data_IF_198757531155
#
_entry.id   IF_198757531155
#
_cell.length_a   1.000
_cell.length_b   1.000
_cell.length_c   1.000
_cell.angle_alpha   90.00
_cell.angle_beta   90.00
_cell.angle_gamma   90.00
#
_symmetry.space_group_name_H-M   'P 1'
#
loop_
_entity.id
_entity.type
_entity.pdbx_description
1 polymer ?
#
# COMPACT_ATOMS: atom_id res chain seq x y z
N UNK A 1 -26.82 14.97 59.66
CA UNK A 1 -27.94 14.77 58.38
C UNK A 1 -26.81 13.99 57.47
N UNK A 2 -26.61 12.91 56.80
CA UNK A 2 -25.56 11.60 56.32
C UNK A 2 -26.18 12.34 54.39
N UNK A 3 -25.11 12.89 53.95
CA UNK A 3 -25.39 12.89 52.46
C UNK A 3 -24.80 11.75 51.48
N UNK A 4 -26.27 11.30 51.42
CA UNK A 4 -26.25 10.02 50.35
C UNK A 4 -25.99 10.63 48.65
N UNK A 5 -24.72 10.41 48.83
CA UNK A 5 -23.72 10.43 47.50
C UNK A 5 -23.82 9.00 46.62
N UNK A 6 -24.78 9.24 45.62
CA UNK A 6 -24.90 8.29 44.80
C UNK A 6 -23.45 7.66 43.65
N UNK A 7 -23.24 6.47 44.25
CA UNK A 7 -22.20 5.82 43.49
C UNK A 7 -22.17 5.50 42.22
N UNK A 8 -21.46 5.40 41.04
CA UNK A 8 -21.36 4.88 39.73
C UNK A 8 -22.18 4.10 39.51
N UNK A 9 -22.62 2.44 40.65
CA UNK A 9 -22.94 1.84 40.09
C UNK A 9 -24.47 2.36 40.36
N UNK A 10 -25.11 2.78 41.28
CA UNK A 10 -26.38 3.30 41.24
C UNK A 10 -26.83 4.07 39.99
N UNK A 11 -25.91 4.74 39.51
CA UNK A 11 -26.42 5.65 38.61
C UNK A 11 -26.76 5.13 37.34
N UNK A 12 -25.67 3.87 37.07
CA UNK A 12 -25.68 3.11 36.01
C UNK A 12 -27.35 1.95 35.69
N UNK A 13 -27.69 1.81 37.32
CA UNK A 13 -28.61 0.83 37.45
C UNK A 13 -29.97 1.62 37.09
N UNK A 14 -30.24 2.92 37.59
CA UNK A 14 -31.42 3.96 37.20
C UNK A 14 -31.35 4.20 35.88
N UNK A 15 -30.09 3.99 35.29
CA UNK A 15 -30.54 4.19 33.99
C UNK A 15 -30.93 3.33 32.82
N UNK A 16 -30.92 2.10 33.58
CA UNK A 16 -31.62 0.92 32.94
C UNK A 16 -33.33 0.72 33.00
N UNK A 17 -33.75 1.39 34.11
CA UNK A 17 -34.72 1.42 34.81
C UNK A 17 -35.96 1.89 33.81
N UNK A 18 -35.86 2.79 32.99
CA UNK A 18 -36.70 4.22 32.21
C UNK A 18 -36.66 3.94 30.83
N UNK A 19 -36.09 3.00 30.35
CA UNK A 19 -35.82 2.80 28.70
C UNK A 19 -37.73 2.33 28.33
N UNK A 20 -38.35 3.54 28.37
CA UNK A 20 -39.32 3.43 27.51
C UNK A 20 -38.62 3.15 25.79
N UNK A 21 -39.35 1.89 25.40
CA UNK A 21 -39.10 1.48 23.85
C UNK A 21 -39.32 2.41 23.27
N UNK A 22 -38.88 3.74 22.51
CA UNK A 22 -38.97 4.78 21.41
C UNK A 22 -38.22 3.53 20.37
N UNK A 23 -39.66 3.32 19.32
CA UNK A 23 -38.83 2.80 18.23
C UNK A 23 -37.75 3.49 18.15
N UNK A 24 -36.86 3.71 17.49
CA UNK A 24 -35.44 4.48 16.68
C UNK A 24 -36.16 3.85 15.20
N UNK A 25 -36.44 5.56 14.53
CA UNK A 25 -37.17 5.67 13.27
C UNK A 25 -36.18 4.66 12.33
N UNK A 26 -36.31 4.23 11.08
CA UNK A 26 -36.00 3.53 10.50
C UNK A 26 -34.88 3.99 9.76
N UNK A 27 -35.05 5.23 9.71
CA UNK A 27 -33.89 6.24 9.17
C UNK A 27 -32.09 6.12 10.04
N UNK A 28 -32.44 5.55 10.80
CA UNK A 28 -31.48 5.57 11.75
C UNK A 28 -30.56 4.26 12.08
N UNK A 29 -31.56 3.31 10.97
CA UNK A 29 -30.87 2.01 11.18
C UNK A 29 -30.23 1.76 9.80
N UNK A 30 -29.78 2.56 8.97
CA UNK A 30 -29.55 2.52 7.92
C UNK A 30 -27.99 2.85 7.45
N UNK A 31 -27.60 3.59 8.16
CA UNK A 31 -25.73 4.37 8.29
C UNK A 31 -24.89 2.80 8.71
N UNK A 32 -24.97 2.05 8.47
CA UNK A 32 -23.81 1.26 8.52
C UNK A 32 -22.85 1.72 8.47
N UNK A 33 -21.98 1.81 9.67
CA UNK A 33 -21.07 2.65 9.79
C UNK A 33 -19.95 1.82 8.86
N UNK A 34 -19.01 2.51 7.90
CA UNK A 34 -18.87 1.80 7.11
C UNK A 34 -17.39 1.92 7.56
N UNK A 35 -17.27 0.40 7.76
CA UNK A 35 -15.72 0.34 8.85
C UNK A 35 -14.88 0.43 7.64
N UNK A 36 -13.84 1.20 8.49
CA UNK A 36 -12.67 1.22 8.16
C UNK A 36 -11.96 0.05 7.90
N UNK A 37 -11.14 -0.40 6.79
CA UNK A 37 -10.75 -1.51 6.35
C UNK A 37 -9.14 -1.04 6.89
N UNK A 38 -8.56 -1.90 7.71
CA UNK A 38 -7.55 -2.27 8.35
C UNK A 38 -6.27 -3.26 7.39
N UNK A 39 -5.32 -2.65 7.23
CA UNK A 39 -4.16 -3.51 6.47
C UNK A 39 -2.51 -3.64 7.50
N UNK A 40 -2.39 -4.52 7.10
CA UNK A 40 -0.57 -5.08 7.68
C UNK A 40 0.17 -4.61 6.49
N UNK A 41 1.13 -3.45 6.38
CA UNK A 41 2.29 -3.64 5.65
C UNK A 41 3.57 -4.67 6.51
N UNK A 42 3.78 -5.54 5.65
CA UNK A 42 4.67 -6.59 6.14
C UNK A 42 6.64 -5.86 6.24
N UNK A 43 6.83 -4.91 6.09
CA UNK A 43 7.92 -4.14 5.70
C UNK A 43 8.02 -3.58 7.46
N UNK A 44 7.13 -3.61 8.32
CA UNK A 44 6.78 -3.26 9.67
C UNK A 44 7.35 -4.24 10.73
N UNK A 45 7.18 -5.46 9.83
CA UNK A 45 7.70 -7.09 10.73
C UNK A 45 9.05 -7.30 9.75
N UNK A 46 9.63 -6.79 9.34
CA UNK A 46 10.46 -7.35 7.77
C UNK A 46 11.93 -8.23 8.83
N UNK A 47 11.95 -7.67 10.38
CA UNK A 47 13.19 -8.40 10.26
C UNK A 47 12.87 -9.72 11.00
N UNK A 48 11.68 -9.99 11.16
CA UNK A 48 11.33 -11.82 11.08
C UNK A 48 11.18 -12.40 9.86
N UNK A 49 11.55 -12.16 9.03
CA UNK A 49 12.28 -12.85 8.16
C UNK A 49 10.71 -13.56 7.12
N UNK A 50 10.04 -13.71 7.68
CA UNK A 50 8.98 -14.35 7.47
C UNK A 50 8.26 -14.38 6.11
N UNK A 51 7.38 -15.75 5.83
CA UNK A 51 7.14 -15.80 4.13
C UNK A 51 5.95 -15.37 3.77
N UNK A 52 5.18 -15.60 3.09
CA UNK A 52 3.90 -14.74 2.23
C UNK A 52 3.09 -15.78 2.87
N UNK A 53 3.19 -16.96 3.61
CA UNK A 53 2.13 -17.51 4.11
C UNK A 53 1.99 -17.29 6.03
N UNK A 54 3.54 -17.15 6.35
CA UNK A 54 3.15 -16.63 7.96
C UNK A 54 2.74 -15.37 7.99
N UNK A 55 3.42 -14.31 6.76
CA UNK A 55 2.90 -12.48 6.95
C UNK A 55 0.76 -12.49 6.99
N UNK A 56 0.58 -13.72 5.72
CA UNK A 56 -0.86 -14.29 5.97
C UNK A 56 -1.51 -13.99 7.27
N UNK A 57 -0.95 -15.53 7.83
CA UNK A 57 -1.02 -15.97 9.39
C UNK A 57 -1.01 -14.80 10.31
N UNK A 58 -0.26 -13.61 10.33
CA UNK A 58 0.26 -12.86 11.29
C UNK A 58 -0.85 -11.55 10.96
N UNK A 59 -1.42 -11.14 9.69
CA UNK A 59 -2.41 -10.12 9.41
C UNK A 59 -3.72 -10.89 9.72
N UNK A 60 -4.16 -12.12 9.75
CA UNK A 60 -4.99 -12.74 10.29
C UNK A 60 -5.39 -12.70 11.91
N UNK A 61 -4.16 -13.16 12.44
CA UNK A 61 -3.76 -12.90 13.99
C UNK A 61 -4.65 -11.93 14.29
N UNK A 62 -3.70 -10.28 13.60
CA UNK A 62 -4.19 -9.04 13.74
C UNK A 62 -5.55 -8.42 13.42
N UNK A 63 -6.40 -9.49 12.76
CA UNK A 63 -7.38 -9.22 12.06
C UNK A 63 -7.45 -8.13 10.91
N UNK A 64 -6.65 -8.52 10.21
CA UNK A 64 -6.63 -7.66 9.47
C UNK A 64 -7.42 -7.84 8.17
N UNK A 65 -7.79 -6.81 7.49
CA UNK A 65 -8.85 -6.93 6.16
C UNK A 65 -7.78 -6.98 4.94
N UNK A 66 -6.09 -7.03 5.11
CA UNK A 66 -5.53 -7.13 3.81
C UNK A 66 -3.92 -6.93 4.12
N UNK A 67 -3.15 -7.99 3.41
CA UNK A 67 -1.96 -7.49 3.36
C UNK A 67 -1.46 -6.93 2.58
N UNK A 68 -0.28 -6.22 2.45
CA UNK A 68 0.61 -5.52 1.71
C UNK A 68 2.25 -6.34 1.86
N UNK A 69 2.71 -6.58 1.25
CA UNK A 69 3.71 -7.65 0.52
C UNK A 69 4.76 -6.66 0.02
N UNK A 70 5.25 -5.45 0.43
CA UNK A 70 6.07 -4.62 0.09
C UNK A 70 7.60 -4.86 -1.13
N UNK A 71 7.79 -6.38 -0.88
CA UNK A 71 8.74 -6.89 -1.69
C UNK A 71 8.50 -8.07 -2.61
N UNK A 72 9.26 -8.58 -3.19
CA UNK A 72 8.96 -10.00 -3.60
C UNK A 72 9.61 -10.94 -2.99
N UNK A 73 10.97 -10.84 -1.92
CA UNK A 73 11.62 -11.94 -1.26
C UNK A 73 10.60 -12.83 -0.19
N UNK A 74 9.47 -12.45 -0.11
CA UNK A 74 9.00 -13.55 0.98
C UNK A 74 8.40 -14.52 0.22
N UNK A 75 8.39 -14.54 -1.76
CA UNK A 75 7.96 -15.36 -2.36
C UNK A 75 9.30 -16.32 -2.11
N UNK A 76 8.72 -17.97 -1.59
CA UNK A 76 9.70 -18.90 -2.08
C UNK A 76 9.38 -19.61 -3.17
N UNK A 77 9.09 -19.05 -3.96
CA UNK A 77 9.07 -19.61 -5.54
C UNK A 77 7.82 -18.44 -6.47
N UNK A 78 7.99 -18.22 -8.11
CA UNK A 78 7.32 -17.58 -8.48
C UNK A 78 6.56 -18.87 -9.77
N UNK A 79 6.38 -19.86 -9.39
CA UNK A 79 5.62 -20.57 -10.26
C UNK A 79 4.09 -20.54 -9.85
N UNK A 80 3.51 -20.64 -11.03
CA UNK A 80 1.77 -20.24 -10.89
C UNK A 80 1.45 -21.29 -9.60
N UNK A 81 1.92 -22.95 -9.57
CA UNK A 81 1.31 -23.63 -8.40
C UNK A 81 1.54 -23.08 -7.25
N UNK A 82 2.60 -22.27 -6.98
CA UNK A 82 3.47 -21.96 -5.51
C UNK A 82 2.10 -20.91 -5.50
N UNK A 83 2.63 -19.75 -6.49
CA UNK A 83 1.77 -18.50 -6.32
C UNK A 83 0.25 -18.35 -5.88
N UNK A 84 -0.42 -19.08 -6.93
CA UNK A 84 -1.87 -19.56 -6.62
C UNK A 84 -1.95 -20.42 -4.98
N UNK A 85 -1.44 -21.07 -4.93
CA UNK A 85 -1.45 -21.46 -3.12
C UNK A 85 -1.31 -20.57 -2.44
N UNK A 86 -0.42 -19.57 -2.54
CA UNK A 86 -0.38 -18.15 -1.57
C UNK A 86 -1.79 -17.41 -1.64
N UNK A 87 -2.20 -17.45 -2.65
CA UNK A 87 -3.61 -16.79 -2.82
C UNK A 87 -4.59 -17.33 -2.21
N UNK A 88 -4.82 -18.94 -2.68
CA UNK A 88 -5.84 -19.31 -2.14
C UNK A 88 -6.01 -19.18 -0.46
N UNK A 89 -4.51 -20.00 0.11
CA UNK A 89 -4.23 -19.60 1.28
C UNK A 89 -4.87 -18.20 2.18
N UNK A 90 -4.63 -16.98 1.30
CA UNK A 90 -4.74 -15.78 2.08
C UNK A 90 -6.62 -15.61 2.07
N UNK A 91 -6.92 -15.85 0.42
CA UNK A 91 -8.66 -15.97 1.01
C UNK A 91 -9.28 -16.64 1.48
N UNK A 92 -8.77 -17.77 1.89
CA UNK A 92 -9.37 -18.89 3.16
C UNK A 92 -9.52 -18.23 4.24
N UNK A 93 -8.60 -17.33 4.56
CA UNK A 93 -8.12 -16.21 5.90
C UNK A 93 -9.27 -15.09 5.78
N UNK A 94 -9.77 -14.75 4.81
CA UNK A 94 -9.95 -13.72 4.19
C UNK A 94 -9.49 -12.32 4.25
N UNK A 95 -7.74 -12.26 3.91
CA UNK A 95 -7.02 -11.52 3.56
C UNK A 95 -6.98 -11.38 2.49
N UNK A 96 -7.24 -10.22 2.07
CA UNK A 96 -6.63 -9.04 0.41
C UNK A 96 -5.21 -8.85 0.30
N UNK A 97 -4.69 -9.23 -0.57
CA UNK A 97 -3.25 -9.07 -1.19
C UNK A 97 -3.15 -7.67 -1.84
N UNK A 98 -1.87 -6.96 -1.00
CA UNK A 98 -1.55 -6.20 -2.70
C UNK A 98 -0.31 -6.16 -2.47
N UNK A 99 0.56 -6.40 -3.69
CA UNK A 99 1.79 -6.57 -4.01
C UNK A 99 2.57 -5.45 -4.13
N UNK A 100 3.76 -5.48 -3.88
CA UNK A 100 4.87 -4.15 -4.78
C UNK A 100 6.43 -5.27 -4.49
N UNK A 101 7.26 -4.00 -4.87
CA UNK A 101 8.74 -4.38 -4.86
C UNK A 101 9.54 -2.72 -4.76
N UNK A 102 11.07 -3.27 -4.81
CA UNK A 102 11.93 -1.76 -4.73
C UNK A 102 12.09 -1.03 -5.80
N UNK A 103 13.09 -0.54 -6.18
CA UNK A 103 13.76 0.29 -7.22
C UNK A 103 13.02 -0.32 -8.87
N UNK A 104 12.63 0.25 -9.32
CA UNK A 104 12.48 -0.05 -11.14
C UNK A 104 13.62 0.56 -11.69
N UNK A 105 14.16 1.68 -11.52
CA UNK A 105 14.88 2.97 -12.17
C UNK A 105 16.07 1.84 -12.15
N UNK A 106 16.43 1.47 -13.36
CA UNK A 106 17.44 1.01 -13.71
C UNK A 106 19.10 1.32 -13.38
N UNK A 107 19.53 2.86 -13.62
CA UNK A 107 20.19 3.72 -13.21
C UNK A 107 20.02 4.33 -11.65
N UNK A 108 19.28 3.65 -10.74
CA UNK A 108 19.32 3.82 -9.40
C UNK A 108 20.35 3.28 -8.70
N UNK A 109 20.68 3.75 -7.61
CA UNK A 109 22.20 3.42 -6.80
C UNK A 109 20.91 1.99 -5.81
N UNK A 110 20.03 2.44 -5.77
CA UNK A 110 18.66 1.21 -4.98
C UNK A 110 18.11 -0.01 -5.90
N UNK A 111 18.43 0.39 -7.33
CA UNK A 111 17.95 -0.83 -8.13
C UNK A 111 19.09 -2.25 -8.09
N UNK A 112 18.21 -3.27 -7.57
CA UNK A 112 18.78 -4.27 -7.66
C UNK A 112 18.53 -5.56 -8.67
N UNK A 113 19.47 -6.42 -8.70
CA UNK A 113 19.11 -7.01 -10.16
C UNK A 113 18.34 -8.70 -9.61
N UNK A 114 18.15 -8.86 -8.70
CA UNK A 114 17.51 -9.81 -7.74
C UNK A 114 16.86 -10.55 -8.81
N UNK A 115 15.96 -9.46 -9.62
CA UNK A 115 14.89 -10.15 -10.27
C UNK A 115 15.27 -9.94 -11.94
N UNK A 116 16.84 -9.66 -12.29
CA UNK A 116 17.20 -9.31 -13.72
C UNK A 116 17.04 -8.01 -13.81
N UNK A 117 16.90 -7.82 -15.42
CA UNK A 117 16.86 -6.34 -15.41
C UNK A 117 15.43 -5.74 -15.34
N UNK A 118 15.53 -4.41 -14.90
CA UNK A 118 14.39 -3.64 -14.84
C UNK A 118 12.64 -4.11 -15.73
N UNK A 119 13.16 -4.07 -16.97
CA UNK A 119 11.52 -4.66 -17.69
C UNK A 119 11.33 -6.27 -17.38
N UNK A 120 12.26 -6.83 -16.50
CA UNK A 120 12.15 -8.23 -16.39
C UNK A 120 11.20 -7.74 -14.88
N UNK A 121 11.72 -7.61 -14.05
CA UNK A 121 11.36 -7.33 -12.53
C UNK A 121 9.97 -6.68 -12.53
N UNK A 122 10.03 -5.58 -13.60
CA UNK A 122 8.37 -4.90 -13.59
C UNK A 122 7.59 -6.02 -14.37
N UNK A 123 7.89 -7.05 -15.10
CA UNK A 123 6.98 -7.96 -15.69
C UNK A 123 6.90 -9.07 -14.27
N UNK A 124 7.86 -9.59 -13.67
CA UNK A 124 7.53 -10.18 -12.70
C UNK A 124 6.69 -9.90 -11.75
N UNK A 125 6.74 -8.50 -11.22
CA UNK A 125 5.87 -7.98 -10.53
C UNK A 125 4.53 -7.92 -10.80
N UNK A 126 4.32 -7.69 -12.46
CA UNK A 126 2.54 -7.34 -12.70
C UNK A 126 2.27 -8.70 -12.56
N UNK A 127 3.34 -9.98 -13.42
CA UNK A 127 2.46 -10.96 -13.25
C UNK A 127 2.10 -11.69 -11.84
N UNK A 128 2.64 -11.40 -10.74
CA UNK A 128 2.57 -11.90 -9.24
C UNK A 128 1.35 -10.89 -8.55
N UNK A 129 1.20 -9.87 -9.20
CA UNK A 129 0.21 -8.65 -9.30
C UNK A 129 -1.30 -9.78 -9.51
N UNK A 130 -0.92 -9.95 -10.74
CA UNK A 130 -2.09 -10.71 -11.31
C UNK A 130 -3.23 -11.87 -10.66
N UNK A 131 -1.47 -12.65 -10.53
CA UNK A 131 -2.31 -14.01 -9.79
C UNK A 131 -2.87 -13.74 -8.23
N UNK A 132 -1.97 -13.03 -7.56
CA UNK A 132 -2.72 -12.69 -6.47
C UNK A 132 -3.70 -11.79 -6.17
N UNK A 133 -4.26 -11.04 -7.29
CA UNK A 133 -5.85 -10.54 -7.38
C UNK A 133 -4.96 -8.89 -7.19
N UNK A 134 -3.93 -8.51 -6.53
CA UNK A 134 -3.90 -7.06 -6.37
C UNK A 134 -4.10 -6.03 -7.82
N UNK A 135 -4.63 -4.90 -7.66
CA UNK A 135 -5.10 -4.45 -8.74
C UNK A 135 -4.02 -3.08 -9.02
N UNK A 136 -2.70 -3.39 -8.38
CA UNK A 136 -1.92 -2.78 -8.59
C UNK A 136 -0.38 -3.18 -7.80
N UNK A 137 0.69 -2.75 -9.24
CA UNK A 137 1.80 -2.85 -8.56
C UNK A 137 3.09 -2.33 -8.01
N UNK A 138 3.11 -2.23 -6.68
CA UNK A 138 3.48 -0.66 -6.29
C UNK A 138 5.32 -0.90 -6.35
N UNK A 139 6.35 -0.01 -6.66
CA UNK A 139 7.50 0.13 -6.92
C UNK A 139 8.09 1.74 -6.16
N UNK A 140 9.35 1.52 -6.13
CA UNK A 140 10.00 2.83 -5.84
C UNK A 140 10.48 3.24 -7.01
N UNK A 141 10.84 4.63 -7.23
CA UNK A 141 12.09 5.15 -7.47
C UNK A 141 13.34 4.48 -7.11
N UNK A 142 13.67 5.19 -6.10
CA UNK A 142 14.65 4.99 -5.25
C UNK A 142 15.04 5.32 -3.54
N UNK A 143 15.88 6.39 -3.30
CA UNK A 143 16.00 7.12 -2.37
C UNK A 143 16.63 8.39 -2.17
N UNK A 144 16.95 9.43 -1.63
CA UNK A 144 17.95 10.28 -1.40
C UNK A 144 19.14 10.45 -2.44
N UNK A 145 19.81 9.58 -1.99
CA UNK A 145 20.83 8.95 -2.78
C UNK A 145 21.02 8.91 -4.17
N UNK A 146 19.84 9.21 -5.40
CA UNK A 146 19.53 9.26 -6.17
C UNK A 146 19.34 10.75 -6.85
N UNK A 147 19.40 11.48 -5.50
CA UNK A 147 19.03 13.13 -6.17
C UNK A 147 21.14 13.67 -6.15
N UNK A 148 22.09 13.09 -5.99
CA UNK A 148 23.15 12.74 -5.99
C UNK A 148 24.08 12.37 -7.16
N UNK A 149 23.05 11.38 -7.33
CA UNK A 149 23.90 10.94 -9.08
C UNK A 149 23.81 11.75 -10.25
N UNK A 150 24.44 11.84 -11.17
CA UNK A 150 24.92 12.01 -12.39
C UNK A 150 23.29 12.63 -12.99
N UNK A 151 22.97 13.55 -13.32
CA UNK A 151 21.38 14.49 -13.43
C UNK A 151 20.85 14.64 -12.56
N UNK A 152 21.34 14.12 -11.51
CA UNK A 152 20.17 14.12 -10.19
C UNK A 152 18.99 13.60 -10.13
N UNK A 153 17.87 13.62 -9.64
CA UNK A 153 16.72 13.09 -9.64
C UNK A 153 15.42 13.25 -10.99
N UNK A 154 16.42 14.07 -11.64
CA UNK A 154 15.50 14.53 -13.11
C UNK A 154 15.99 13.38 -13.34
N UNK A 155 16.88 13.33 -14.25
CA UNK A 155 17.37 11.73 -15.22
C UNK A 155 16.83 10.43 -14.49
N UNK A 156 16.82 10.26 -13.49
CA UNK A 156 15.96 8.99 -12.42
C UNK A 156 14.53 9.10 -13.03
N UNK A 157 14.03 10.16 -12.64
CA UNK A 157 12.30 10.16 -13.82
C UNK A 157 12.34 9.84 -15.26
N UNK A 158 13.24 10.68 -15.68
CA UNK A 158 13.48 10.54 -17.11
C UNK A 158 13.65 8.89 -17.53
N UNK A 159 14.39 7.99 -17.05
CA UNK A 159 14.97 6.93 -16.92
C UNK A 159 13.64 5.65 -16.30
N UNK A 160 13.15 6.08 -15.70
CA UNK A 160 11.73 5.39 -14.77
C UNK A 160 10.62 5.38 -15.87
N UNK A 161 10.46 7.02 -16.25
CA UNK A 161 9.17 7.17 -17.52
C UNK A 161 9.65 6.22 -18.24
N UNK A 162 10.97 5.97 -19.04
CA UNK A 162 11.22 5.55 -20.22
C UNK A 162 11.01 4.13 -20.57
N UNK A 163 11.22 3.29 -19.11
CA UNK A 163 11.01 2.27 -18.54
C UNK A 163 9.59 1.88 -18.65
N UNK A 164 8.94 2.97 -18.20
CA UNK A 164 6.88 2.57 -18.24
C UNK A 164 6.75 2.38 -18.84
N UNK A 165 6.97 3.74 -19.78
CA UNK A 165 6.30 3.38 -21.33
C UNK A 165 6.80 2.26 -22.34
N UNK A 166 7.74 1.73 -22.14
CA UNK A 166 7.77 0.51 -22.46
C UNK A 166 7.26 -0.82 -22.66
N UNK A 167 6.78 -0.44 -21.08
CA UNK A 167 5.91 -1.82 -20.76
C UNK A 167 4.60 -1.66 -20.45
N UNK A 168 3.98 -0.24 -21.41
CA UNK A 168 2.90 0.13 -20.82
C UNK A 168 1.76 -1.48 -21.11
N UNK A 169 1.68 -1.80 -22.37
CA UNK A 169 1.12 -3.03 -22.57
C UNK A 169 0.84 -4.10 -22.11
N UNK A 170 1.98 -4.37 -21.03
CA UNK A 170 2.73 -6.06 -20.20
C UNK A 170 1.66 -5.40 -19.16
N UNK A 171 1.45 -4.22 -18.53
CA UNK A 171 0.94 -3.97 -17.17
C UNK A 171 -0.98 -3.90 -17.98
N UNK A 172 -1.40 -2.88 -18.34
CA UNK A 172 -2.53 -2.89 -18.99
C UNK A 172 -3.48 -4.18 -20.16
N UNK A 173 -2.87 -4.83 -20.45
CA UNK A 173 -3.53 -6.19 -20.58
C UNK A 173 -3.44 -7.17 -19.49
N UNK A 174 -2.32 -7.04 -18.32
CA UNK A 174 -2.88 -7.74 -17.28
C UNK A 174 -3.72 -6.86 -16.31
N UNK A 175 -3.83 -6.27 -16.39
CA UNK A 175 -5.21 -5.05 -15.77
C UNK A 175 -4.57 -4.85 -14.67
N UNK A 176 -3.29 -4.58 -14.34
CA UNK A 176 -2.71 -3.97 -13.46
C UNK A 176 -2.00 -2.45 -13.47
N UNK A 177 -2.51 -1.67 -12.62
CA UNK A 177 -1.66 -0.24 -12.06
C UNK A 177 -0.36 -0.40 -12.06
N UNK A 178 0.45 0.50 -12.13
CA UNK A 178 1.71 0.43 -11.48
C UNK A 178 1.39 1.48 -10.62
N UNK A 179 2.03 1.81 -8.98
CA UNK A 179 1.63 2.43 -7.67
C UNK A 179 3.38 2.99 -7.71
N UNK A 180 3.74 4.23 -7.85
CA UNK A 180 5.00 4.56 -7.84
C UNK A 180 4.72 5.10 -6.18
N UNK A 181 5.58 5.07 -5.35
CA UNK A 181 5.24 5.50 -3.76
C UNK A 181 6.62 6.50 -3.81
N UNK A 182 6.06 7.41 -2.82
CA UNK A 182 6.86 8.78 -2.23
C UNK A 182 7.60 8.57 -1.72
N UNK A 183 9.47 7.72 -1.95
CA UNK A 183 10.35 6.88 -1.21
C UNK A 183 11.22 7.69 -0.49
N UNK A 184 11.35 7.65 0.89
CA UNK A 184 12.87 7.90 1.30
C UNK A 184 13.21 8.93 0.88
N UNK A 185 13.14 9.92 0.42
CA UNK A 185 13.51 11.05 0.54
C UNK A 185 13.99 11.09 -1.52
N UNK A 186 13.59 10.05 -2.45
CA UNK A 186 13.44 10.46 -3.81
C UNK A 186 13.22 11.60 -4.55
N UNK A 187 11.98 12.10 -4.04
CA UNK A 187 11.11 12.67 -4.94
C UNK A 187 9.96 13.82 -3.83
N UNK A 188 10.22 15.05 -4.29
CA UNK A 188 9.18 15.64 -3.72
C UNK A 188 7.86 15.40 -4.47
N UNK A 189 6.59 15.72 -4.02
CA UNK A 189 5.50 15.27 -4.28
C UNK A 189 5.39 15.80 -5.95
N UNK A 190 5.70 17.04 -6.54
CA UNK A 190 5.53 17.32 -7.42
C UNK A 190 6.76 16.91 -8.57
N UNK A 191 7.91 16.51 -8.23
CA UNK A 191 8.56 15.31 -9.51
C UNK A 191 7.92 14.08 -9.31
N UNK A 192 6.95 13.25 -8.10
CA UNK A 192 6.27 12.31 -8.12
C UNK A 192 5.07 12.62 -9.36
N UNK A 193 4.27 13.71 -9.26
CA UNK A 193 3.37 14.04 -10.03
C UNK A 193 3.86 13.92 -11.78
N UNK A 194 5.31 14.91 -11.58
CA UNK A 194 5.98 14.76 -13.04
C UNK A 194 5.96 12.94 -13.57
N UNK A 195 6.67 12.15 -12.60
CA UNK A 195 7.06 10.91 -13.02
C UNK A 195 5.38 10.57 -13.85
N UNK A 196 4.16 10.62 -13.06
CA UNK A 196 3.28 9.64 -13.06
C UNK A 196 2.43 10.32 -14.39
N UNK A 197 2.46 11.77 -14.45
CA UNK A 197 1.48 12.46 -15.85
C UNK A 197 2.44 11.95 -17.14
N UNK A 198 3.96 12.12 -16.78
CA UNK A 198 4.98 11.69 -18.26
C UNK A 198 4.51 10.18 -18.67
N UNK A 199 4.34 9.14 -17.72
CA UNK A 199 4.54 8.20 -17.62
C UNK A 199 3.20 7.29 -18.32
N UNK A 200 1.94 8.15 -18.13
CA UNK A 200 0.69 8.41 -18.18
C UNK A 200 -0.22 8.25 -16.73
N UNK A 201 -1.14 8.96 -16.20
CA UNK A 201 -1.91 8.46 -15.03
C UNK A 201 -2.84 7.81 -15.32
N UNK A 202 -3.24 7.44 -16.56
CA UNK A 202 -4.34 6.77 -16.54
C UNK A 202 -4.07 5.12 -15.79
N UNK A 203 -2.46 4.53 -16.10
CA UNK A 203 -2.32 2.95 -15.49
C UNK A 203 -0.97 3.56 -14.49
N UNK A 204 -0.43 4.21 -14.42
CA UNK A 204 0.77 4.85 -13.51
C UNK A 204 -0.25 6.23 -12.60
N UNK A 205 0.23 5.75 -11.30
CA UNK A 205 -0.73 6.45 -10.17
C UNK A 205 0.65 6.56 -8.95
N UNK A 206 -0.01 6.91 -7.71
CA UNK A 206 0.63 7.19 -6.58
C UNK A 206 0.66 6.07 -5.88
N UNK A 207 1.38 5.21 -4.94
CA UNK A 207 1.31 4.66 -3.49
C UNK A 207 1.58 5.81 -2.79
N UNK A 208 0.90 6.08 -1.69
CA UNK A 208 1.12 7.73 -0.92
C UNK A 208 1.70 7.03 0.41
N UNK A 209 3.19 7.49 1.09
CA UNK A 209 3.20 7.13 1.78
C UNK A 209 3.32 8.36 2.99
N UNK A 210 2.14 8.52 3.98
CA UNK A 210 1.89 9.85 4.14
C UNK A 210 2.89 10.31 5.23
N UNK A 211 3.79 9.40 6.05
CA UNK A 211 5.37 9.65 6.54
C UNK A 211 6.64 10.18 5.52
N UNK A 212 6.50 9.68 4.77
CA UNK A 212 8.05 10.23 3.49
C UNK A 212 8.21 11.60 3.21
N UNK A 213 6.99 12.64 3.32
CA UNK A 213 6.79 13.47 2.95
C UNK A 213 8.03 14.29 4.35
N UNK A 214 8.46 13.83 5.14
CA UNK A 214 9.70 14.33 6.22
C UNK A 214 11.01 14.33 5.70
N UNK A 215 11.25 13.23 4.86
CA UNK A 215 12.24 13.05 4.22
C UNK A 215 13.06 13.63 2.88
N UNK A 216 12.39 14.60 2.18
CA UNK A 216 12.23 15.57 1.69
C UNK A 216 12.04 16.83 2.18
N UNK A 217 11.92 17.47 3.56
CA UNK A 217 11.62 18.46 4.09
C UNK A 217 9.52 18.83 3.52
N UNK A 218 9.01 18.23 2.60
CA UNK A 218 8.04 18.63 2.77
C UNK A 218 6.98 18.97 3.26
N UNK A 219 6.00 19.47 3.40
CA UNK A 219 4.75 19.60 4.89
C UNK A 219 4.37 18.51 4.29
N UNK A 220 3.71 17.72 4.97
CA UNK A 220 2.75 16.36 4.73
C UNK A 220 1.46 16.79 4.00
N UNK A 221 0.98 17.83 4.53
CA UNK A 221 -0.42 18.63 4.26
C UNK A 221 -0.24 18.64 2.24
N UNK A 222 0.36 19.21 2.38
CA UNK A 222 1.17 20.03 0.82
C UNK A 222 1.52 18.65 -0.14
N UNK A 223 1.90 18.24 0.50
CA UNK A 223 2.30 16.58 -0.27
C UNK A 223 0.90 15.70 -0.52
N UNK A 224 0.60 15.60 0.22
CA UNK A 224 -1.05 14.97 0.56
C UNK A 224 -1.91 15.43 -0.82
N UNK A 225 -2.35 16.85 -1.11
CA UNK A 225 -2.38 17.22 -1.67
C UNK A 225 -2.39 17.40 -2.75
N UNK A 226 -0.95 17.66 -3.18
CA UNK A 226 -0.31 17.43 -4.48
C UNK A 226 -0.64 15.76 -4.79
N UNK A 227 -0.28 14.68 -4.32
CA UNK A 227 -0.21 13.28 -4.25
C UNK A 227 -1.54 12.38 -3.96
N UNK A 228 -2.89 13.38 -3.63
CA UNK A 228 -4.07 12.39 -3.66
C UNK A 228 -4.94 11.92 -4.60
N UNK A 229 -4.96 13.55 -6.41
CA UNK A 229 -5.41 13.22 -7.38
C UNK A 229 -5.01 12.09 -8.27
N UNK A 230 -3.82 11.38 -7.65
CA UNK A 230 -3.34 10.60 -8.37
C UNK A 230 -2.63 9.28 -7.64
N UNK A 231 -3.31 9.06 -6.39
CA UNK A 231 -3.47 8.19 -5.78
C UNK A 231 -4.34 7.00 -6.01
N UNK A 232 -3.92 5.66 -5.93
CA UNK A 232 -4.79 3.81 -6.58
C UNK A 232 -5.48 3.91 -5.00
#
# INVERSE_FOLDING_TARGET
MPTNALNRRDFLTATAAAGTLTAMPAWAADKAQKRLRLGLDNFAVRAMGWKAKELVDYAAVLRCDSLFITDLGPFESFTDRYLKGVKQYADDKGIKLYIGSWSICPTSPSFKKDWGSAAEHLALGVRVSKVMGSPAFRVILGSRKDRLTEGGIDARIDDTVKLLKANKSRATDAGIKIAVENHAGDMHSLELVRLVEEAGKDWVGVNMDSGNAVWTLEDPYENLKNLGPYTF
#
